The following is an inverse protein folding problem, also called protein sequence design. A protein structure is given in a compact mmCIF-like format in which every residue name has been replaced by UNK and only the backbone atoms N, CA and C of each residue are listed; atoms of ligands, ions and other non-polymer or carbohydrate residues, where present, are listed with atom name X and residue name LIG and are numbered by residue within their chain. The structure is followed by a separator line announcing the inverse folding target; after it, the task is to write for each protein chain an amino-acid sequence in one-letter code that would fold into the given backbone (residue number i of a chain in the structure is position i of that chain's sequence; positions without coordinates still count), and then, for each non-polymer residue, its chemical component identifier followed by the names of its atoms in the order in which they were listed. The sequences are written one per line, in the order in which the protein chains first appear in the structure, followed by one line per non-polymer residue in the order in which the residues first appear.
data_IF_642842831799
#
_entry.id   IF_642842831799
#
_cell.length_a   1.000
_cell.length_b   1.000
_cell.length_c   1.000
_cell.angle_alpha   90.00
_cell.angle_beta   90.00
_cell.angle_gamma   90.00
#
_symmetry.space_group_name_H-M   'P 1'
#
loop_
_entity.id
_entity.type
_entity.pdbx_description
1 polymer ?
#
# COMPACT_ATOMS: atom_id res chain seq x y z
N UNK A 1 -19.49 -43.72 -86.12
CA UNK A 1 -19.73 -44.44 -84.52
C UNK A 1 -18.71 -43.52 -83.91
N UNK A 2 -19.51 -43.10 -82.72
CA UNK A 2 -18.59 -42.14 -81.85
C UNK A 2 -17.75 -43.44 -81.00
N UNK A 3 -16.30 -43.52 -81.10
CA UNK A 3 -15.97 -44.39 -80.49
C UNK A 3 -16.48 -44.49 -78.96
N UNK A 4 -16.96 -45.58 -78.45
CA UNK A 4 -17.49 -45.28 -77.13
C UNK A 4 -16.66 -45.69 -75.94
N UNK A 5 -15.34 -45.96 -76.65
CA UNK A 5 -14.02 -46.70 -75.71
C UNK A 5 -13.67 -45.05 -75.30
N UNK A 6 -13.26 -44.17 -76.11
CA UNK A 6 -12.98 -42.69 -76.24
C UNK A 6 -13.93 -41.80 -74.71
N UNK A 7 -14.89 -42.46 -74.84
CA UNK A 7 -16.02 -41.53 -73.90
C UNK A 7 -15.79 -41.93 -72.75
N UNK A 8 -15.77 -43.42 -72.70
CA UNK A 8 -15.67 -44.44 -71.15
C UNK A 8 -13.95 -43.55 -70.80
N UNK A 9 -13.06 -43.42 -71.67
CA UNK A 9 -11.52 -42.87 -71.39
C UNK A 9 -11.92 -41.80 -70.43
N UNK A 10 -12.15 -40.84 -71.13
CA UNK A 10 -12.43 -39.59 -70.62
C UNK A 10 -13.58 -39.07 -69.59
N UNK A 11 -14.31 -40.00 -68.87
CA UNK A 11 -15.36 -40.13 -67.82
C UNK A 11 -14.57 -40.56 -66.87
N UNK A 12 -13.74 -41.89 -67.34
CA UNK A 12 -12.17 -42.32 -65.91
C UNK A 12 -11.43 -41.13 -65.57
N UNK A 13 -11.21 -40.36 -66.88
CA UNK A 13 -10.07 -39.42 -66.61
C UNK A 13 -10.69 -37.79 -65.92
N UNK A 14 -12.32 -38.02 -65.73
CA UNK A 14 -12.87 -36.93 -65.21
C UNK A 14 -12.96 -37.46 -63.62
N UNK A 15 -13.29 -38.72 -63.39
CA UNK A 15 -13.80 -39.48 -62.03
C UNK A 15 -12.19 -39.43 -60.76
N UNK A 16 -11.47 -39.35 -61.69
CA UNK A 16 -9.93 -39.44 -60.80
C UNK A 16 -9.71 -38.09 -61.02
N UNK A 17 -9.76 -36.47 -61.49
CA UNK A 17 -9.86 -35.57 -61.41
C UNK A 17 -10.29 -34.80 -59.86
N UNK A 18 -11.88 -35.71 -60.39
CA UNK A 18 -12.71 -35.10 -59.19
C UNK A 18 -12.46 -35.94 -57.98
N UNK A 19 -12.06 -37.42 -57.89
CA UNK A 19 -11.29 -37.76 -56.85
C UNK A 19 -10.22 -37.08 -55.70
N UNK A 20 -9.63 -37.09 -56.90
CA UNK A 20 -8.19 -36.02 -55.90
C UNK A 20 -8.32 -34.42 -55.67
N UNK A 21 -9.72 -34.38 -56.26
CA UNK A 21 -10.27 -33.11 -56.03
C UNK A 21 -11.15 -32.70 -55.08
N UNK A 22 -11.62 -33.76 -54.48
CA UNK A 22 -12.88 -34.14 -52.73
C UNK A 22 -11.49 -34.17 -51.97
N UNK A 23 -10.56 -35.25 -52.10
CA UNK A 23 -9.10 -36.03 -51.05
C UNK A 23 -9.37 -34.30 -50.60
N UNK A 24 -8.16 -33.63 -51.58
CA UNK A 24 -7.94 -32.16 -51.13
C UNK A 24 -8.38 -31.70 -50.99
N UNK A 25 -10.01 -31.32 -50.72
CA UNK A 25 -10.88 -30.06 -50.33
C UNK A 25 -11.05 -30.72 -49.21
N UNK A 26 -11.04 -31.62 -48.60
CA UNK A 26 -11.26 -32.84 -47.07
C UNK A 26 -10.57 -32.40 -46.16
N UNK A 27 -9.04 -32.93 -46.80
CA UNK A 27 -7.56 -32.21 -46.11
C UNK A 27 -8.12 -30.83 -45.92
N UNK A 28 -8.47 -29.87 -46.30
CA UNK A 28 -8.28 -28.48 -46.47
C UNK A 28 -8.93 -28.61 -45.14
N UNK A 29 -10.25 -29.27 -45.23
CA UNK A 29 -11.86 -29.00 -44.58
C UNK A 29 -10.98 -29.28 -42.89
N UNK A 30 -10.31 -30.70 -43.11
CA UNK A 30 -9.87 -31.13 -41.74
C UNK A 30 -8.80 -29.90 -41.19
N UNK A 31 -8.29 -29.46 -41.64
CA UNK A 31 -6.94 -28.48 -41.58
C UNK A 31 -7.68 -26.92 -40.50
N UNK A 32 -8.85 -26.44 -41.62
CA UNK A 32 -9.95 -25.43 -41.28
C UNK A 32 -10.35 -25.62 -40.06
N UNK A 33 -10.81 -26.94 -40.12
CA UNK A 33 -11.56 -27.29 -38.40
C UNK A 33 -11.22 -27.18 -37.46
N UNK A 34 -9.96 -27.63 -37.44
CA UNK A 34 -8.69 -27.64 -36.41
C UNK A 34 -8.33 -26.40 -36.05
N UNK A 35 -8.18 -25.34 -36.68
CA UNK A 35 -7.55 -24.44 -36.63
C UNK A 35 -8.94 -23.41 -35.80
N UNK A 36 -10.24 -23.59 -36.59
CA UNK A 36 -11.07 -22.68 -36.20
C UNK A 36 -11.61 -23.11 -34.45
N UNK A 37 -10.95 -24.65 -34.32
CA UNK A 37 -11.95 -24.86 -32.95
C UNK A 37 -10.42 -24.81 -32.26
N UNK A 38 -9.25 -24.36 -32.18
CA UNK A 38 -8.36 -23.37 -31.32
C UNK A 38 -8.71 -22.24 -31.14
N UNK A 39 -8.92 -21.32 -32.60
CA UNK A 39 -9.17 -20.16 -32.20
C UNK A 39 -10.71 -20.07 -31.49
N UNK A 40 -11.12 -20.68 -31.15
CA UNK A 40 -12.59 -20.89 -30.45
C UNK A 40 -12.04 -21.22 -29.55
N UNK A 41 -11.09 -21.88 -28.51
CA UNK A 41 -10.46 -22.22 -27.35
C UNK A 41 -10.30 -20.74 -27.10
N UNK A 42 -8.91 -20.35 -27.66
CA UNK A 42 -8.18 -19.20 -27.36
C UNK A 42 -9.00 -18.00 -27.42
N UNK A 43 -10.20 -17.56 -27.91
CA UNK A 43 -11.30 -16.05 -28.02
C UNK A 43 -12.07 -16.67 -26.93
N UNK A 44 -12.39 -18.04 -26.26
CA UNK A 44 -13.39 -18.76 -25.15
C UNK A 44 -12.07 -18.12 -23.64
N UNK A 45 -11.34 -18.40 -23.85
CA UNK A 45 -9.97 -17.82 -22.67
C UNK A 45 -9.64 -16.39 -22.52
N UNK A 46 -9.67 -16.16 -23.87
CA UNK A 46 -9.03 -14.48 -24.17
C UNK A 46 -10.42 -13.65 -23.05
N UNK A 47 -11.81 -14.21 -23.44
CA UNK A 47 -12.81 -13.52 -23.16
C UNK A 47 -13.11 -13.52 -21.76
N UNK A 48 -12.85 -14.70 -21.22
CA UNK A 48 -13.27 -15.00 -19.63
C UNK A 48 -11.73 -14.10 -19.10
N UNK A 49 -10.52 -13.99 -19.82
CA UNK A 49 -9.46 -13.24 -18.95
C UNK A 49 -10.04 -11.71 -19.02
N UNK A 50 -10.66 -11.23 -19.86
CA UNK A 50 -11.02 -9.53 -20.18
C UNK A 50 -12.67 -9.49 -19.64
N UNK A 51 -13.00 -10.87 -18.94
CA UNK A 51 -14.45 -10.28 -18.51
C UNK A 51 -13.88 -10.22 -16.86
N UNK A 52 -13.03 -11.11 -16.36
CA UNK A 52 -12.17 -10.92 -15.12
C UNK A 52 -12.08 -9.71 -14.56
N UNK A 53 -13.06 -8.48 -13.28
CA UNK A 53 -13.16 -6.86 -12.98
C UNK A 53 -12.88 -7.59 -11.61
N UNK A 54 -12.73 -6.55 -10.85
CA UNK A 54 -12.44 -5.99 -9.50
C UNK A 54 -13.65 -6.19 -8.43
N UNK A 55 -15.24 -6.51 -9.96
CA UNK A 55 -16.66 -6.26 -8.82
C UNK A 55 -16.73 -8.23 -9.24
N UNK A 56 -16.20 -8.92 -9.82
CA UNK A 56 -16.51 -10.19 -9.90
C UNK A 56 -15.43 -11.35 -9.71
N UNK A 57 -14.55 -11.12 -9.57
CA UNK A 57 -13.35 -11.96 -9.47
C UNK A 57 -12.90 -11.86 -7.89
N UNK A 58 -13.07 -11.30 -7.16
CA UNK A 58 -12.07 -10.98 -5.78
C UNK A 58 -10.81 -10.36 -5.97
N UNK A 59 -10.66 -10.36 -7.09
CA UNK A 59 -9.42 -9.57 -7.63
C UNK A 59 -9.13 -8.28 -7.02
N UNK A 60 -7.94 -7.43 -6.17
CA UNK A 60 -7.85 -6.46 -5.58
C UNK A 60 -7.84 -5.38 -6.69
N UNK A 61 -8.33 -4.53 -6.68
CA UNK A 61 -8.85 -3.29 -7.86
C UNK A 61 -7.10 -2.77 -8.34
N UNK A 62 -6.17 -3.17 -6.97
CA UNK A 62 -5.31 -2.38 -7.26
C UNK A 62 -4.29 -3.27 -8.77
N UNK A 63 -5.08 -4.84 -9.39
CA UNK A 63 -4.06 -5.37 -10.28
C UNK A 63 -5.19 -4.84 -11.56
N UNK A 64 -6.01 -4.00 -11.60
CA UNK A 64 -6.55 -3.14 -12.78
C UNK A 64 -5.62 -2.02 -13.40
N UNK A 65 -4.30 -2.66 -13.65
CA UNK A 65 -3.45 -1.97 -14.19
C UNK A 65 -3.94 -0.62 -15.26
N UNK A 66 -5.02 -0.27 -15.88
CA UNK A 66 -5.77 0.18 -16.92
C UNK A 66 -7.03 0.91 -16.27
N UNK A 67 -7.29 1.24 -14.95
CA UNK A 67 -8.63 1.87 -15.10
C UNK A 67 -8.84 3.13 -15.90
N UNK A 68 -9.24 3.40 -16.84
CA UNK A 68 -9.42 4.36 -17.71
C UNK A 68 -10.40 5.47 -16.59
N UNK A 69 -10.30 6.62 -15.72
CA UNK A 69 -10.47 7.20 -14.72
C UNK A 69 -11.58 7.89 -15.58
N UNK A 70 -12.96 7.41 -15.42
CA UNK A 70 -13.92 8.25 -15.98
C UNK A 70 -13.69 9.88 -15.72
N UNK A 71 -13.50 11.17 -15.64
CA UNK A 71 -13.33 12.42 -15.32
C UNK A 71 -15.26 12.37 -14.79
N UNK A 72 -15.11 12.44 -13.56
CA UNK A 72 -16.20 12.77 -12.91
C UNK A 72 -16.52 14.65 -12.71
N UNK A 73 -17.57 14.48 -13.45
CA UNK A 73 -17.61 15.95 -13.41
C UNK A 73 -17.55 16.91 -11.88
N UNK A 74 -16.89 17.76 -11.99
CA UNK A 74 -16.65 19.02 -11.10
C UNK A 74 -17.98 19.04 -10.36
N UNK A 75 -17.47 18.44 -8.90
CA UNK A 75 -18.65 18.65 -7.96
C UNK A 75 -19.00 20.04 -7.56
N UNK A 76 -20.31 20.60 -7.80
CA UNK A 76 -20.80 21.91 -6.99
C UNK A 76 -21.00 21.68 -5.54
N UNK A 77 -20.63 21.04 -4.77
CA UNK A 77 -20.07 20.94 -3.34
C UNK A 77 -18.74 21.82 -3.09
N UNK A 78 -19.13 22.72 -2.35
CA UNK A 78 -18.07 23.60 -1.99
C UNK A 78 -17.03 22.40 -1.11
N UNK A 79 -15.77 22.45 -1.06
CA UNK A 79 -14.70 21.93 -0.31
C UNK A 79 -14.62 21.90 1.14
N UNK A 80 -15.44 20.80 1.57
CA UNK A 80 -15.34 20.71 3.21
C UNK A 80 -16.47 19.74 3.61
N UNK A 81 -16.94 19.91 4.93
CA UNK A 81 -18.01 18.66 5.48
C UNK A 81 -19.50 19.57 4.20
N UNK A 82 -20.24 18.38 4.74
CA UNK A 82 -21.30 18.82 4.00
C UNK A 82 -22.12 20.16 4.79
N UNK A 83 -23.02 20.70 4.29
CA UNK A 83 -24.06 21.79 4.91
C UNK A 83 -24.84 21.01 5.64
N UNK A 84 -24.53 21.30 7.26
CA UNK A 84 -25.25 20.41 8.27
C UNK A 84 -23.99 19.53 9.32
N UNK A 85 -23.22 19.02 8.74
CA UNK A 85 -22.34 18.68 9.17
C UNK A 85 -21.95 19.35 10.49
N UNK A 86 -22.27 18.75 11.60
CA UNK A 86 -21.21 19.53 12.92
C UNK A 86 -19.97 18.83 12.78
N UNK A 87 -18.91 20.25 12.83
CA UNK A 87 -17.47 20.04 12.89
C UNK A 87 -16.95 19.45 13.81
N UNK A 88 -16.21 18.10 13.85
CA UNK A 88 -15.42 17.43 14.94
C UNK A 88 -13.89 18.43 15.02
N UNK A 89 -13.91 18.88 16.30
CA UNK A 89 -12.33 19.46 16.69
C UNK A 89 -11.65 18.89 17.45
N UNK A 90 -10.85 18.71 17.68
CA UNK A 90 -10.29 18.47 19.48
C UNK A 90 -10.66 19.88 20.29
N UNK A 91 -11.33 18.98 21.44
CA UNK A 91 -11.25 20.17 22.28
C UNK A 91 -9.76 20.33 22.90
N UNK A 92 -10.23 22.34 23.43
CA UNK A 92 -9.19 22.69 24.32
C UNK A 92 -8.66 21.70 25.75
N UNK A 93 -7.34 21.54 25.93
CA UNK A 93 -7.29 21.30 27.33
C UNK A 93 -6.76 22.53 27.85
N UNK A 94 -6.74 22.29 29.11
CA UNK A 94 -6.56 23.38 30.60
C UNK A 94 -5.11 23.45 29.96
N UNK A 95 -4.17 24.68 30.20
CA UNK A 95 -3.00 25.07 29.75
C UNK A 95 -2.34 25.17 31.27
N UNK A 96 -1.04 24.36 31.11
CA UNK A 96 0.10 24.45 32.21
C UNK A 96 0.44 25.79 32.64
N UNK A 97 0.71 26.26 31.00
CA UNK A 97 1.10 27.34 31.16
C UNK A 97 0.75 28.04 29.90
N UNK A 98 0.79 29.72 29.49
CA UNK A 98 -0.40 30.79 29.18
C UNK A 98 0.36 32.05 28.59
N UNK A 99 1.57 31.78 27.07
CA UNK A 99 2.37 32.37 26.98
C UNK A 99 1.18 33.12 25.43
N UNK A 100 1.36 34.69 26.45
CA UNK A 100 0.30 35.58 25.63
C UNK A 100 1.42 36.36 24.08
N UNK A 101 1.38 35.89 23.29
CA UNK A 101 1.77 36.65 22.32
C UNK A 101 1.41 37.64 21.49
N UNK A 102 1.40 38.89 21.45
CA UNK A 102 1.23 40.12 21.30
C UNK A 102 1.45 40.48 19.94
N UNK A 103 0.59 40.91 19.42
CA UNK A 103 0.81 41.25 17.52
C UNK A 103 1.09 42.68 17.89
N UNK A 104 2.03 42.91 16.67
CA UNK A 104 2.65 44.36 16.22
C UNK A 104 1.85 45.34 16.13
N UNK A 105 2.22 46.69 16.56
CA UNK A 105 1.02 47.63 16.83
C UNK A 105 1.18 48.28 14.77
N UNK A 106 1.57 48.39 14.45
CA UNK A 106 2.21 48.39 13.22
C UNK A 106 1.96 47.35 11.92
N UNK A 107 1.00 46.87 11.27
CA UNK A 107 0.93 46.93 9.81
C UNK A 107 2.31 46.83 8.85
N UNK A 108 2.34 45.65 7.87
CA UNK A 108 3.77 46.18 7.22
C UNK A 108 3.21 47.59 6.03
N UNK A 109 2.66 47.38 6.11
CA UNK A 109 1.94 48.77 5.22
C UNK A 109 1.77 50.18 5.69
N UNK A 110 2.05 50.20 6.98
CA UNK A 110 2.11 51.43 7.78
C UNK A 110 0.75 51.82 8.13
N UNK A 111 -0.13 50.78 7.88
CA UNK A 111 -1.74 51.43 8.81
C UNK A 111 -1.55 50.41 10.78
N UNK A 112 -2.81 51.16 11.12
CA UNK A 112 -3.14 50.94 12.22
C UNK A 112 -3.94 49.91 12.33
N UNK A 113 -3.36 49.01 13.33
CA UNK A 113 -3.92 47.21 13.77
C UNK A 113 -5.04 47.70 14.70
N UNK A 114 -6.49 46.87 14.12
CA UNK A 114 -7.65 46.62 14.99
C UNK A 114 -7.67 45.39 15.71
N UNK A 115 -7.40 45.14 16.91
CA UNK A 115 -7.51 43.97 17.64
C UNK A 115 -8.83 43.33 18.16
N UNK A 116 -8.91 42.25 17.60
CA UNK A 116 -9.85 41.57 17.36
C UNK A 116 -10.70 41.39 19.37
N UNK A 117 -11.92 40.98 19.34
CA UNK A 117 -12.62 40.79 20.95
C UNK A 117 -12.22 38.79 21.05
N UNK A 118 -11.20 38.82 22.07
CA UNK A 118 -10.70 37.50 22.34
C UNK A 118 -9.39 37.48 22.08
N UNK A 119 -8.93 36.45 22.83
CA UNK A 119 -7.79 35.56 22.08
C UNK A 119 -8.00 34.65 21.05
N UNK A 120 -6.91 34.55 19.66
CA UNK A 120 -6.72 33.12 19.19
C UNK A 120 -6.21 32.15 20.08
N UNK A 121 -6.37 31.02 20.40
CA UNK A 121 -5.68 30.27 21.24
C UNK A 121 -5.54 29.04 20.08
N UNK A 122 -3.94 28.91 20.25
CA UNK A 122 -3.50 27.81 19.69
C UNK A 122 -2.34 27.21 21.21
N UNK A 123 -2.65 25.42 20.99
CA UNK A 123 -2.11 25.27 21.92
C UNK A 123 -1.26 23.75 21.47
N UNK A 124 -0.01 24.25 21.96
CA UNK A 124 0.96 23.00 21.51
C UNK A 124 1.20 22.02 23.04
N UNK A 125 1.32 20.44 22.78
CA UNK A 125 1.12 19.74 23.93
C UNK A 125 2.53 19.13 23.56
N UNK A 126 3.80 19.17 24.69
CA UNK A 126 4.59 18.48 24.74
C UNK A 126 4.80 17.54 25.76
N UNK A 127 5.78 16.57 25.92
CA UNK A 127 6.33 15.90 27.01
C UNK A 127 7.02 16.97 27.89
N UNK A 128 7.45 16.62 29.41
CA UNK A 128 7.83 17.26 30.73
C UNK A 128 9.03 16.63 29.94
N UNK A 129 10.19 17.86 30.62
CA UNK A 129 11.41 17.28 30.37
C UNK A 129 11.38 15.89 31.30
N UNK A 130 11.94 14.63 30.62
CA UNK A 130 12.14 13.38 31.29
C UNK A 130 13.48 12.86 31.44
N UNK A 131 13.92 13.26 33.01
CA UNK A 131 15.35 12.77 33.43
C UNK A 131 15.27 11.63 34.11
N UNK A 132 16.48 11.16 33.25
CA UNK A 132 16.94 9.50 34.12
C UNK A 132 16.88 9.46 35.49
N UNK A 133 16.19 8.30 36.36
CA UNK A 133 16.94 7.90 37.60
C UNK A 133 18.03 6.79 37.59
N UNK A 134 19.25 6.79 37.82
CA UNK A 134 19.84 6.54 37.67
C UNK A 134 20.79 6.08 39.38
N UNK A 135 20.78 4.51 38.82
CA UNK A 135 21.69 3.81 40.23
C UNK A 135 23.06 3.17 39.84
N UNK A 136 24.06 3.85 40.68
CA UNK A 136 25.17 3.16 40.96
C UNK A 136 25.62 1.71 41.20
N UNK A 137 26.17 1.11 40.90
CA UNK A 137 26.71 0.11 41.93
C UNK A 137 28.29 -0.17 41.81
N UNK A 138 28.94 -0.01 43.22
CA UNK A 138 30.09 0.11 42.98
C UNK A 138 30.44 -1.03 44.03
N UNK A 139 31.47 -1.87 42.34
CA UNK A 139 32.33 -2.92 42.97
C UNK A 139 33.34 -3.32 42.98
N UNK A 140 33.66 -3.83 43.95
CA UNK A 140 34.92 -3.81 44.73
C UNK A 140 35.61 -5.53 44.21
N UNK A 141 36.84 -4.90 43.61
CA UNK A 141 37.98 -6.10 43.24
C UNK A 141 39.44 -6.25 43.71
N UNK A 142 39.97 -7.34 43.97
CA UNK A 142 41.00 -7.69 44.47
C UNK A 142 41.77 -8.81 44.11
N UNK A 143 42.88 -8.65 44.73
CA UNK A 143 43.78 -10.28 44.72
C UNK A 143 44.08 -10.90 46.10
N UNK A 144 44.23 -12.41 45.70
CA UNK A 144 44.22 -12.81 47.09
C UNK A 144 45.88 -12.70 47.28
N UNK A 145 45.89 -12.50 48.94
CA UNK A 145 47.83 -12.45 49.53
C UNK A 145 48.13 -13.76 49.05
N UNK A 146 47.57 -14.84 49.40
CA UNK A 146 48.06 -16.33 48.86
C UNK A 146 48.35 -16.75 48.17
N UNK A 147 47.06 -16.39 47.14
CA UNK A 147 47.47 -17.45 45.58
C UNK A 147 47.25 -16.76 44.75
N UNK A 148 47.31 -15.26 44.58
CA UNK A 148 47.43 -13.91 43.65
C UNK A 148 46.21 -14.29 42.96
N UNK A 149 45.22 -15.19 43.06
CA UNK A 149 44.16 -14.97 42.55
C UNK A 149 42.87 -13.96 42.57
N UNK A 150 42.49 -12.92 41.25
CA UNK A 150 41.34 -12.11 41.21
C UNK A 150 40.59 -12.77 41.86
N UNK A 151 39.81 -11.39 42.92
CA UNK A 151 38.19 -11.54 42.88
C UNK A 151 37.70 -10.48 42.69
N UNK A 152 36.03 -10.46 42.54
CA UNK A 152 35.46 -9.22 42.14
C UNK A 152 34.35 -9.44 43.09
N UNK A 153 33.64 -8.42 43.66
CA UNK A 153 32.12 -8.37 44.01
C UNK A 153 30.95 -8.82 42.82
N UNK A 154 30.25 -9.26 43.10
CA UNK A 154 29.04 -9.77 41.83
C UNK A 154 28.05 -8.64 42.20
N UNK A 155 27.02 -7.91 41.06
CA UNK A 155 25.81 -7.29 41.03
C UNK A 155 24.68 -8.42 41.99
N UNK A 156 24.04 -7.54 42.70
CA UNK A 156 23.15 -8.39 43.75
C UNK A 156 21.78 -8.95 42.91
N UNK A 157 21.35 -9.74 43.21
CA UNK A 157 20.05 -10.80 42.87
C UNK A 157 19.10 -9.83 42.59
N UNK A 158 18.88 -10.07 41.01
CA UNK A 158 17.96 -9.44 40.53
C UNK A 158 18.34 -8.30 39.20
N UNK A 159 19.38 -7.62 39.58
CA UNK A 159 20.44 -6.50 39.05
C UNK A 159 20.83 -7.61 37.73
N UNK A 160 20.44 -7.25 36.62
CA UNK A 160 21.17 -7.20 35.17
C UNK A 160 22.12 -6.39 35.01
N UNK A 161 23.04 -6.78 34.30
CA UNK A 161 24.66 -6.05 33.86
C UNK A 161 24.15 -5.23 32.94
N UNK A 162 23.03 -5.05 32.37
CA UNK A 162 22.21 -3.96 31.18
C UNK A 162 22.23 -2.36 31.53
N UNK A 163 22.89 -1.30 30.79
CA UNK A 163 22.73 -0.22 30.97
C UNK A 163 21.46 0.34 31.02
N UNK A 164 20.61 -0.51 30.40
CA UNK A 164 19.41 0.17 30.80
C UNK A 164 18.05 -0.84 31.71
N UNK A 165 17.26 -0.20 32.31
CA UNK A 165 16.82 -0.86 33.32
C UNK A 165 15.33 -0.89 32.92
N UNK A 166 14.50 -1.55 33.24
CA UNK A 166 13.24 -2.24 32.24
C UNK A 166 12.38 -1.24 32.04
N UNK A 167 11.96 0.35 32.94
CA UNK A 167 11.16 1.27 32.65
C UNK A 167 11.60 1.62 30.91
N UNK A 168 12.99 1.92 31.32
CA UNK A 168 13.48 2.67 29.79
C UNK A 168 13.21 2.01 28.60
N UNK A 169 13.46 0.41 28.74
CA UNK A 169 13.61 -0.48 27.56
C UNK A 169 12.09 -0.52 27.33
N UNK A 170 11.15 -0.17 28.27
CA UNK A 170 9.60 -0.49 27.93
C UNK A 170 9.32 0.86 27.22
N UNK A 171 9.77 1.94 27.60
CA UNK A 171 9.67 3.46 26.63
C UNK A 171 10.12 3.30 25.13
N UNK A 172 11.26 3.02 25.20
CA UNK A 172 12.18 2.85 23.82
C UNK A 172 11.23 2.03 22.86
N UNK A 173 11.07 0.29 23.48
CA UNK A 173 10.12 -0.78 22.31
C UNK A 173 8.68 0.34 22.12
N UNK A 174 7.92 0.92 23.03
CA UNK A 174 6.62 1.11 22.73
C UNK A 174 6.84 2.85 21.33
N UNK A 175 7.98 3.32 21.79
CA UNK A 175 8.07 4.19 20.59
C UNK A 175 8.38 3.63 19.30
N UNK A 176 9.60 2.66 19.35
CA UNK A 176 10.02 1.88 18.06
C UNK A 176 8.88 1.23 17.38
N UNK A 177 7.85 0.79 18.61
CA UNK A 177 6.60 -0.12 17.99
C UNK A 177 5.65 1.01 17.24
N UNK A 178 5.43 2.04 17.86
CA UNK A 178 4.51 3.26 17.02
C UNK A 178 5.05 4.14 15.89
N UNK A 179 6.24 3.87 15.96
CA UNK A 179 6.97 4.65 14.51
C UNK A 179 6.51 3.80 13.28
N UNK A 180 6.69 2.45 13.78
CA UNK A 180 6.74 1.13 12.32
C UNK A 180 4.91 1.11 11.89
N UNK A 181 4.08 1.44 12.82
CA UNK A 181 2.72 1.27 12.41
C UNK A 181 2.47 2.90 11.96
N UNK A 182 3.46 4.12 12.19
CA UNK A 182 3.16 5.39 11.46
C UNK A 182 2.83 4.91 9.95
N UNK A 183 4.42 4.64 9.61
CA UNK A 183 4.92 4.04 7.84
C UNK A 183 3.63 3.42 7.14
N UNK A 184 2.94 2.76 7.59
CA UNK A 184 2.15 1.59 6.85
C UNK A 184 0.44 2.23 7.23
N UNK A 185 0.05 3.37 7.85
CA UNK A 185 -1.44 3.91 7.84
C UNK A 185 -0.86 5.44 7.24
N UNK A 186 0.19 5.95 6.44
CA UNK A 186 0.36 7.00 5.80
C UNK A 186 0.50 6.68 4.71
N UNK A 187 1.09 5.44 4.30
CA UNK A 187 0.98 4.86 3.22
C UNK A 187 -0.97 4.95 1.89
N UNK A 188 -1.58 4.06 3.39
CA UNK A 188 -3.00 3.93 2.63
C UNK A 188 -3.51 5.22 2.51
N UNK A 189 -3.61 6.03 3.35
CA UNK A 189 -4.10 7.87 3.11
C UNK A 189 -3.28 8.91 1.79
N UNK A 190 -2.71 8.30 0.87
CA UNK A 190 -2.39 8.87 -0.03
C UNK A 190 -2.94 8.45 -1.49
N UNK A 191 -3.82 7.27 -1.60
CA UNK A 191 -4.40 7.52 -2.51
C UNK A 191 -5.89 7.63 -2.89
#
# INVERSE_FOLDING_TARGET
MVNLLELCKNLQQKIEKLEAKIERLERENESLKAENKALKIENAELKERLGLNSKNSSLPSSRELYKIKKDKPKSDRNVGGQVGHKGSFRAKMDADEVIKVKLSSTCECGGEIAICKGPYIHQKVDLPEIKPYVVEYQLEHGRCRRCGKRRSSKLPEGVTSDTFGPRVKSIIAAFSGFYKKFKTRNSECRK
#
